data_IF_085721565367
#
_entry.id   IF_085721565367
#
_cell.length_a   1.000
_cell.length_b   1.000
_cell.length_c   1.000
_cell.angle_alpha   90.00
_cell.angle_beta   90.00
_cell.angle_gamma   90.00
#
_symmetry.space_group_name_H-M   'P 1'
#
loop_
_entity.id
_entity.type
_entity.pdbx_description
1 polymer ?
#
# COMPACT_ATOMS: atom_id res chain seq x y z
N UNK A 1 24.25 -12.35 -3.49
CA UNK A 1 22.74 -11.57 -4.14
C UNK A 1 23.55 -11.80 -5.10
N UNK A 2 22.43 -12.16 -5.87
CA UNK A 2 22.57 -12.03 -8.00
C UNK A 2 21.85 -10.48 -8.20
N UNK A 3 22.35 -9.45 -8.47
CA UNK A 3 22.51 -8.22 -8.77
C UNK A 3 21.23 -8.09 -10.20
N UNK A 4 21.50 -9.85 -10.52
CA UNK A 4 20.72 -9.61 -12.00
C UNK A 4 18.63 -9.93 -11.21
N UNK A 5 19.10 -9.91 -10.05
CA UNK A 5 17.38 -10.59 -9.43
C UNK A 5 16.79 -9.25 -9.36
N UNK A 6 15.70 -8.82 -9.67
CA UNK A 6 14.88 -7.50 -9.22
C UNK A 6 14.52 -7.49 -7.91
N UNK A 7 14.47 -8.96 -7.38
CA UNK A 7 13.88 -8.76 -5.88
C UNK A 7 14.74 -9.33 -5.24
N UNK A 8 16.50 -9.03 -5.37
CA UNK A 8 17.68 -9.46 -4.64
C UNK A 8 17.54 -8.62 -3.19
N UNK A 9 16.80 -7.36 -3.27
CA UNK A 9 16.61 -6.45 -1.94
C UNK A 9 14.97 -6.26 -1.62
N UNK A 10 14.62 -6.89 -1.56
CA UNK A 10 13.09 -7.42 -0.65
C UNK A 10 13.35 -7.06 0.68
N UNK A 11 12.80 -6.69 1.25
CA UNK A 11 12.85 -6.63 2.51
C UNK A 11 12.93 -8.21 3.41
N UNK A 12 13.31 -8.42 4.38
CA UNK A 12 12.98 -9.41 5.27
C UNK A 12 11.35 -9.38 6.60
N UNK A 13 10.89 -10.31 6.37
CA UNK A 13 9.71 -10.91 6.82
C UNK A 13 9.82 -11.47 8.01
N UNK A 14 9.03 -11.41 8.82
CA UNK A 14 8.12 -12.33 9.85
C UNK A 14 7.96 -13.60 9.50
N UNK A 15 8.68 -14.86 10.18
CA UNK A 15 8.85 -16.10 9.83
C UNK A 15 7.33 -16.55 9.88
N UNK A 16 6.90 -15.86 10.77
CA UNK A 16 5.58 -16.69 11.45
C UNK A 16 4.43 -16.84 10.43
N UNK A 17 4.89 -15.45 9.13
CA UNK A 17 3.54 -15.50 8.06
C UNK A 17 3.60 -16.44 7.28
N UNK A 18 2.58 -16.46 6.82
CA UNK A 18 1.83 -17.70 5.67
C UNK A 18 2.06 -16.85 4.42
N UNK A 19 2.84 -17.24 3.86
CA UNK A 19 3.54 -16.87 2.28
C UNK A 19 2.85 -18.06 1.27
N UNK A 20 1.79 -17.07 0.76
CA UNK A 20 1.72 -17.49 -0.46
C UNK A 20 2.18 -17.66 -1.73
N UNK A 21 3.11 -16.93 -1.93
CA UNK A 21 4.11 -16.18 -2.61
C UNK A 21 5.26 -15.59 -2.75
N UNK A 22 6.53 -15.96 -3.33
CA UNK A 22 8.06 -15.05 -2.82
C UNK A 22 8.32 -14.30 -3.31
N UNK A 23 7.89 -14.14 -4.88
CA UNK A 23 8.22 -12.78 -5.78
C UNK A 23 6.89 -13.45 -6.89
N UNK A 24 6.51 -11.70 -7.07
CA UNK A 24 6.45 -10.78 -5.28
C UNK A 24 6.34 -11.19 -4.58
N UNK A 25 6.31 -10.79 -3.19
CA UNK A 25 6.41 -11.18 -2.04
C UNK A 25 4.64 -10.86 -1.76
N UNK A 26 3.60 -12.13 -1.06
CA UNK A 26 2.72 -12.24 -0.75
C UNK A 26 2.25 -13.20 0.33
N UNK A 27 1.91 -12.53 1.63
CA UNK A 27 1.83 -13.54 2.98
C UNK A 27 0.85 -13.14 3.42
N UNK A 28 -0.31 -14.28 4.35
CA UNK A 28 -1.09 -13.59 5.02
C UNK A 28 -0.59 -13.76 6.83
N UNK A 29 -1.33 -13.43 7.45
CA UNK A 29 -1.27 -13.68 9.26
C UNK A 29 -1.82 -14.73 9.42
N UNK A 30 -1.09 -15.70 10.17
CA UNK A 30 -1.83 -16.86 10.81
C UNK A 30 -3.34 -16.63 11.31
N UNK A 31 -4.11 -17.47 10.88
CA UNK A 31 -5.56 -17.33 12.03
C UNK A 31 -5.30 -17.53 13.29
N UNK A 32 -4.42 -17.83 14.06
CA UNK A 32 -4.19 -18.12 15.27
C UNK A 32 -3.66 -17.06 15.94
N UNK A 33 -3.28 -16.11 15.31
CA UNK A 33 -2.52 -14.20 15.75
C UNK A 33 -3.11 -13.33 14.88
N UNK A 34 -4.01 -13.36 14.11
CA UNK A 34 -4.77 -12.85 13.15
C UNK A 34 -6.15 -11.61 14.09
N UNK A 35 -6.58 -12.81 14.92
CA UNK A 35 -7.06 -11.93 16.19
C UNK A 35 -6.90 -11.96 17.67
N UNK A 36 -5.63 -11.69 17.61
CA UNK A 36 -4.87 -11.47 18.88
C UNK A 36 -4.79 -10.14 19.25
N UNK A 37 -4.82 -9.07 18.39
CA UNK A 37 -5.06 -7.49 18.73
C UNK A 37 -5.87 -7.17 17.73
N UNK A 38 -6.45 -6.14 18.44
CA UNK A 38 -7.52 -5.12 17.26
C UNK A 38 -7.04 -4.58 16.66
N UNK A 39 -5.26 -4.34 16.46
CA UNK A 39 -4.18 -3.40 15.57
C UNK A 39 -3.62 -4.98 15.09
N UNK A 40 -3.47 -5.53 14.07
CA UNK A 40 -2.31 -6.48 13.46
C UNK A 40 -1.03 -5.68 13.93
N UNK A 41 -0.11 -6.59 14.69
CA UNK A 41 1.22 -5.55 14.60
C UNK A 41 1.61 -5.49 13.41
N UNK A 42 2.70 -4.73 12.82
CA UNK A 42 3.44 -4.22 11.67
C UNK A 42 3.76 -5.56 10.90
N UNK A 43 4.76 -6.25 11.46
CA UNK A 43 5.10 -7.44 11.36
C UNK A 43 4.25 -8.36 10.75
N UNK A 44 3.21 -8.73 10.87
CA UNK A 44 2.29 -9.44 10.96
C UNK A 44 1.23 -9.28 9.65
N UNK A 45 0.87 -7.65 9.92
CA UNK A 45 0.29 -7.30 9.09
C UNK A 45 0.16 -8.04 7.28
N UNK A 46 -1.46 -8.51 6.42
CA UNK A 46 -0.80 -8.89 5.66
C UNK A 46 -0.18 -8.11 4.50
N UNK A 47 0.92 -9.18 3.76
CA UNK A 47 1.86 -8.30 2.71
C UNK A 47 1.06 -8.86 0.82
N UNK A 48 0.77 -7.71 0.05
CA UNK A 48 0.46 -8.02 -1.21
C UNK A 48 1.55 -7.28 -2.18
N UNK A 49 2.28 -7.64 -2.71
CA UNK A 49 3.06 -6.85 -3.59
C UNK A 49 3.09 -7.60 -4.70
N UNK A 50 2.24 -6.79 -6.20
CA UNK A 50 2.23 -6.87 -7.39
C UNK A 50 4.01 -6.97 -7.61
N UNK A 51 4.90 -6.23 -7.39
CA UNK A 51 6.43 -5.84 -8.16
C UNK A 51 7.05 -5.79 -6.96
N UNK A 52 8.73 -5.62 -7.65
CA UNK A 52 9.87 -5.65 -6.23
C UNK A 52 9.60 -4.50 -5.32
N UNK A 53 10.24 -4.16 -4.12
CA UNK A 53 9.53 -3.15 -3.36
C UNK A 53 10.61 -2.14 -3.42
N UNK A 54 9.99 -0.88 -4.15
CA UNK A 54 11.14 0.00 -3.80
C UNK A 54 12.53 0.59 -2.96
N UNK A 55 13.06 0.59 -3.82
CA UNK A 55 14.52 1.38 -2.45
C UNK A 55 14.27 2.79 -2.40
N UNK A 56 13.67 3.33 -1.49
CA UNK A 56 13.29 5.13 -1.21
C UNK A 56 14.31 5.11 -0.19
N UNK A 57 14.88 6.19 -1.03
CA UNK A 57 15.58 7.20 0.27
C UNK A 57 14.58 8.06 0.27
N UNK A 58 14.15 8.36 1.48
CA UNK A 58 13.15 9.39 2.22
C UNK A 58 13.10 10.41 2.12
N UNK A 59 14.72 10.97 2.22
CA UNK A 59 15.40 12.26 2.60
C UNK A 59 14.92 12.77 1.16
N UNK A 60 15.30 11.99 0.24
CA UNK A 60 15.24 12.71 -1.88
C UNK A 60 14.09 12.54 -2.01
N UNK A 61 13.20 11.55 -1.90
CA UNK A 61 11.71 11.10 -1.96
C UNK A 61 11.39 12.26 -1.87
N UNK A 62 10.15 12.79 -3.48
CA UNK A 62 9.31 13.53 -3.57
C UNK A 62 7.97 13.07 -3.83
N UNK A 63 6.92 14.11 -3.33
CA UNK A 63 5.36 13.68 -3.63
C UNK A 63 5.17 14.18 -4.88
N UNK A 64 4.77 14.22 -6.03
CA UNK A 64 4.39 14.97 -6.81
C UNK A 64 2.46 15.10 -7.57
N UNK A 65 2.30 16.01 -7.35
CA UNK A 65 1.25 16.51 -7.60
C UNK A 65 0.53 17.09 -9.04
N UNK A 66 -0.01 16.62 -10.04
CA UNK A 66 0.01 17.00 -11.21
C UNK A 66 -1.32 16.93 -11.86
N UNK A 67 -1.87 17.44 -13.19
CA UNK A 67 -3.16 17.60 -13.70
C UNK A 67 -3.71 18.11 -13.67
N UNK A 68 -5.42 17.95 -14.05
CA UNK A 68 -6.37 18.84 -14.00
C UNK A 68 -6.62 19.68 -12.44
N UNK A 69 -6.91 20.81 -13.33
CA UNK A 69 -7.22 22.00 -11.97
C UNK A 69 -6.03 22.42 -10.51
N UNK A 70 -4.72 21.77 -10.91
CA UNK A 70 -3.43 21.61 -10.21
C UNK A 70 -2.93 23.01 -10.87
N UNK A 71 -2.98 24.70 -9.39
CA UNK A 71 -2.33 25.79 -10.45
C UNK A 71 -0.94 25.76 -9.84
N UNK A 72 -0.63 24.68 -8.73
CA UNK A 72 0.79 25.25 -8.62
C UNK A 72 1.33 23.47 -8.32
N UNK A 73 2.25 23.03 -9.13
CA UNK A 73 3.26 22.15 -9.39
C UNK A 73 3.08 22.05 -8.28
N UNK A 74 3.53 21.06 -7.43
CA UNK A 74 3.82 20.51 -6.13
C UNK A 74 4.96 19.40 -6.08
N UNK A 75 5.93 19.57 -5.43
CA UNK A 75 7.16 18.56 -5.45
C UNK A 75 7.80 18.16 -3.84
N UNK A 76 6.56 17.88 -3.26
CA UNK A 76 7.30 18.01 -1.86
C UNK A 76 7.71 16.92 -1.12
N UNK A 77 8.84 17.23 -0.27
CA UNK A 77 9.44 16.19 0.25
C UNK A 77 8.14 15.66 1.48
N UNK A 78 9.14 14.34 1.87
CA UNK A 78 8.71 13.88 3.09
C UNK A 78 8.38 14.43 3.88
N UNK A 79 9.73 15.04 4.60
CA UNK A 79 9.41 15.87 6.21
C UNK A 79 8.94 17.43 5.86
N UNK A 80 8.36 17.88 4.41
CA UNK A 80 7.80 19.11 4.43
C UNK A 80 6.52 18.51 4.89
N UNK A 81 5.85 17.27 4.27
CA UNK A 81 4.70 17.01 4.48
C UNK A 81 4.43 16.75 6.08
N UNK A 82 5.42 16.19 7.28
CA UNK A 82 5.14 15.96 8.26
C UNK A 82 5.40 17.26 9.55
N UNK A 83 6.11 18.48 8.72
CA UNK A 83 6.10 19.81 9.28
C UNK A 83 4.78 20.70 9.21
N UNK A 84 4.04 20.70 8.27
CA UNK A 84 3.63 21.43 7.25
C UNK A 84 2.18 21.32 7.27
N UNK A 85 1.54 20.31 7.96
CA UNK A 85 0.15 19.44 7.67
C UNK A 85 -0.60 18.98 9.02
N UNK A 86 -1.17 19.21 9.57
CA UNK A 86 -1.51 18.31 10.80
C UNK A 86 -1.80 17.01 10.72
N UNK A 87 -1.04 15.87 11.70
CA UNK A 87 -1.31 14.45 11.38
C UNK A 87 -3.09 14.19 11.76
N UNK A 88 -3.34 13.40 10.65
CA UNK A 88 -4.78 12.87 11.37
C UNK A 88 -4.30 11.09 11.48
N UNK A 89 -4.57 10.76 12.27
CA UNK A 89 -4.91 9.27 12.68
C UNK A 89 -6.42 8.77 11.91
N UNK A 90 -6.52 7.86 11.19
CA UNK A 90 -7.48 6.88 11.34
C UNK A 90 -7.28 5.56 11.16
N UNK A 91 -7.84 4.42 12.30
CA UNK A 91 -8.24 3.42 12.29
C UNK A 91 -8.88 2.74 11.40
N UNK A 92 -8.17 1.42 10.26
CA UNK A 92 -9.12 1.07 9.04
C UNK A 92 -8.17 -0.28 9.15
N UNK A 93 -8.79 -1.10 8.77
CA UNK A 93 -8.75 -2.56 8.08
C UNK A 93 -8.75 -2.46 6.38
N UNK A 94 -7.54 -2.85 6.00
CA UNK A 94 -7.35 -3.07 4.08
C UNK A 94 -7.64 -4.90 4.29
N UNK A 95 -8.78 -4.71 3.31
CA UNK A 95 -8.61 -6.04 3.17
C UNK A 95 -8.52 -6.08 0.89
N UNK A 96 -7.80 -7.46 1.55
CA UNK A 96 -7.48 -8.11 -0.32
C UNK A 96 -8.43 -8.37 -0.95
N UNK A 97 -9.15 -7.76 -2.30
CA UNK A 97 -10.09 -8.19 -2.87
C UNK A 97 -10.25 -10.10 -3.10
N UNK A 98 -9.21 -10.29 -3.31
CA UNK A 98 -8.62 -12.00 -2.86
C UNK A 98 -9.17 -12.95 -1.89
N UNK A 99 -9.34 -11.67 -0.59
CA UNK A 99 -9.30 -13.07 0.93
C UNK A 99 -10.24 -14.44 0.32
N UNK A 100 -10.32 -15.07 0.69
CA UNK A 100 -10.70 -16.17 0.97
C UNK A 100 -10.85 -16.71 -0.44
N UNK A 101 -10.24 -16.28 -1.24
CA UNK A 101 -10.00 -17.02 -2.55
C UNK A 101 -10.42 -18.62 -2.85
N UNK A 102 -9.09 -19.28 -1.89
CA UNK A 102 -9.11 -20.90 -1.80
C UNK A 102 -10.42 -21.24 -1.46
N UNK A 103 -11.15 -20.73 -0.94
CA UNK A 103 -12.95 -21.37 -1.14
C UNK A 103 -13.66 -21.20 -2.09
N UNK A 104 -13.52 -20.06 -2.80
CA UNK A 104 -13.85 -19.75 -4.02
C UNK A 104 -13.70 -21.03 -4.87
N UNK A 105 -11.74 -21.43 -5.10
CA UNK A 105 -11.17 -22.50 -5.70
C UNK A 105 -11.76 -23.88 -5.50
N UNK A 106 -12.04 -24.53 -4.45
CA UNK A 106 -13.04 -26.02 -4.23
C UNK A 106 -14.12 -26.04 -4.52
N UNK A 107 -14.70 -24.88 -5.18
CA UNK A 107 -16.61 -24.98 -5.72
C UNK A 107 -16.07 -25.02 -7.29
N UNK A 108 -15.19 -24.21 -8.24
CA UNK A 108 -14.91 -23.61 -9.17
C UNK A 108 -13.57 -23.22 -9.61
N UNK A 109 -12.62 -23.67 -10.35
CA UNK A 109 -11.33 -23.26 -10.62
C UNK A 109 -11.26 -21.88 -10.99
N UNK A 110 -10.41 -21.11 -10.43
CA UNK A 110 -10.20 -19.15 -10.03
C UNK A 110 -9.03 -19.25 -10.20
N UNK A 111 -8.39 -17.71 -10.94
CA UNK A 111 -7.01 -17.34 -11.30
C UNK A 111 -6.91 -16.47 -10.13
N UNK A 112 -5.30 -16.31 -10.17
CA UNK A 112 -5.04 -15.36 -8.66
C UNK A 112 -4.30 -16.22 -7.38
N UNK A 113 -4.35 -15.50 -6.69
CA UNK A 113 -3.28 -16.07 -5.51
C UNK A 113 -4.30 -16.17 -4.51
N UNK A 114 -3.95 -17.94 -4.14
CA UNK A 114 -5.24 -18.56 -3.29
C UNK A 114 -4.91 -18.62 -1.30
N UNK A 115 -5.37 -17.04 -1.57
CA UNK A 115 -5.44 -16.43 -0.05
C UNK A 115 -6.29 -17.67 0.90
N UNK A 116 -6.12 -17.83 2.07
CA UNK A 116 -6.85 -18.40 2.72
C UNK A 116 -7.75 -17.28 3.32
N UNK A 117 -7.94 -16.64 4.68
CA UNK A 117 -8.91 -16.12 5.53
C UNK A 117 -8.41 -14.88 5.73
N UNK A 118 -7.23 -14.93 5.66
CA UNK A 118 -6.57 -13.47 6.57
C UNK A 118 -5.78 -12.44 5.53
N UNK A 119 -6.21 -12.57 4.64
CA UNK A 119 -5.42 -11.38 3.61
C UNK A 119 -6.69 -10.17 4.22
N UNK A 120 -6.49 -9.93 5.41
CA UNK A 120 -7.23 -8.80 6.08
C UNK A 120 -6.24 -8.49 7.10
N UNK A 121 -5.89 -7.06 7.29
CA UNK A 121 -5.47 -6.24 8.93
C UNK A 121 -5.83 -5.42 8.97
N UNK A 122 -5.53 -4.99 10.08
CA UNK A 122 -6.36 -3.46 10.82
C UNK A 122 -5.34 -3.13 11.67
N UNK A 123 -4.94 -1.70 11.25
CA UNK A 123 -4.28 -0.07 11.99
C UNK A 123 -5.07 1.01 12.06
N UNK A 124 -3.76 1.70 12.95
CA UNK A 124 -4.07 3.15 12.76
C UNK A 124 -2.78 3.59 11.96
N UNK A 125 -4.10 4.45 11.50
CA UNK A 125 -2.88 5.20 9.86
C UNK A 125 -3.31 6.57 10.31
N UNK A 126 -1.36 7.56 9.95
CA UNK A 126 -1.73 8.22 10.61
C UNK A 126 -0.92 9.10 9.48
N UNK A 127 -1.11 10.03 9.35
CA UNK A 127 -0.39 11.54 7.69
C UNK A 127 -1.30 12.31 7.39
N UNK A 128 -1.10 12.68 6.12
CA UNK A 128 -2.13 13.94 5.73
C UNK A 128 -2.95 14.10 4.89
N UNK A 129 -4.14 14.14 5.01
CA UNK A 129 -5.25 14.36 4.43
C UNK A 129 -5.45 14.14 2.94
N UNK A 130 -5.64 13.89 2.49
CA UNK A 130 -5.37 13.97 0.41
C UNK A 130 -6.20 15.06 0.24
N UNK A 131 -7.35 15.31 0.73
CA UNK A 131 -8.08 16.22 0.39
C UNK A 131 -7.00 17.93 0.86
N UNK A 132 -6.34 18.10 1.79
CA UNK A 132 -5.70 19.23 2.21
C UNK A 132 -4.51 19.41 1.13
N UNK A 133 -3.95 18.13 0.56
CA UNK A 133 -3.15 18.84 0.40
C UNK A 133 -3.48 18.68 -1.33
N UNK A 134 -4.33 18.36 -1.69
CA UNK A 134 -5.22 18.81 -3.31
C UNK A 134 -5.77 20.29 -3.22
N UNK A 135 -6.29 20.17 -1.96
CA UNK A 135 -6.61 22.12 -2.05
C UNK A 135 -5.41 22.71 -1.80
N UNK A 136 -4.09 22.25 -1.13
CA UNK A 136 -2.77 23.05 -1.26
C UNK A 136 -2.24 23.40 -2.89
N UNK A 137 -2.55 22.26 -3.59
CA UNK A 137 -2.48 22.56 -4.88
C UNK A 137 -3.10 23.24 -5.56
N UNK A 138 -4.18 23.84 -5.29
CA UNK A 138 -5.14 24.98 -6.10
C UNK A 138 -6.11 23.94 -6.47
N UNK A 139 -6.45 23.15 -6.54
CA UNK A 139 -7.78 22.02 -7.12
C UNK A 139 -9.34 22.50 -6.01
N UNK A 140 -9.83 22.60 -7.46
CA UNK A 140 -11.26 22.78 -6.55
C UNK A 140 -11.94 21.88 -6.50
N UNK A 141 -12.69 20.86 -5.25
CA UNK A 141 -13.25 19.36 -5.05
C UNK A 141 -14.75 19.39 -5.57
N UNK A 142 -15.30 20.76 -6.06
CA UNK A 142 -16.46 21.29 -6.60
C UNK A 142 -16.22 21.09 -8.45
N UNK A 143 -15.04 21.32 -8.86
CA UNK A 143 -14.74 21.23 -10.69
C UNK A 143 -15.45 20.16 -11.10
N UNK A 144 -16.44 20.04 -12.27
CA UNK A 144 -17.01 18.92 -12.74
C UNK A 144 -16.08 18.24 -13.36
N UNK A 145 -15.14 19.11 -14.30
CA UNK A 145 -14.18 18.42 -14.70
C UNK A 145 -13.06 17.16 -14.30
N UNK A 146 -13.08 17.22 -12.74
CA UNK A 146 -12.63 16.16 -12.17
C UNK A 146 -13.48 15.39 -11.88
N UNK A 147 -12.89 14.02 -12.20
CA UNK A 147 -14.02 12.85 -11.88
C UNK A 147 -13.03 12.08 -11.16
N UNK A 148 -11.81 12.01 -10.85
CA UNK A 148 -10.63 10.99 -10.37
C UNK A 148 -9.92 11.00 -10.18
N UNK A 149 -9.18 11.15 -9.00
CA UNK A 149 -7.55 11.22 -8.41
C UNK A 149 -6.54 9.77 -8.41
N UNK A 150 -5.91 9.88 -9.30
CA UNK A 150 -4.89 8.30 -9.64
C UNK A 150 -3.92 8.53 -8.98
N UNK A 151 -3.18 7.41 -8.51
CA UNK A 151 -2.52 7.47 -7.63
C UNK A 151 -1.39 6.47 -8.08
N UNK A 152 0.17 6.74 -8.67
CA UNK A 152 0.85 6.15 -8.49
C UNK A 152 1.91 5.64 -7.61
N UNK A 153 2.18 4.44 -7.84
CA UNK A 153 3.28 3.98 -7.04
C UNK A 153 4.88 4.17 -7.50
N UNK A 154 6.02 3.59 -6.90
CA UNK A 154 7.28 3.96 -6.89
C UNK A 154 7.70 2.75 -7.60
N UNK A 155 6.66 1.47 -7.60
CA UNK A 155 7.38 0.36 -8.02
C UNK A 155 6.72 0.26 -9.52
N UNK A 156 7.90 -0.10 -10.32
CA UNK A 156 7.82 -0.32 -11.99
C UNK A 156 7.42 -1.99 -12.35
N UNK A 157 6.95 -2.11 -13.24
CA UNK A 157 7.10 -3.36 -14.06
C UNK A 157 8.73 -3.81 -14.39
N UNK A 158 8.96 -4.92 -14.71
CA UNK A 158 10.44 -5.19 -15.10
C UNK A 158 10.30 -5.34 -16.86
N UNK A 159 9.65 -4.73 -17.02
CA UNK A 159 9.36 -5.31 -18.72
C UNK A 159 9.54 -3.46 -19.46
#
# INVERSE_FOLDING_TARGET
VDASDPFSTDPERHPALIVNQQRPFNAETPPSLAMDNFRTPNDLFFVRNHMPVPKIDAKNHRLSVEGLGVKRLMNISVDHLKRNFEPVSVTAAIQCAGNRRENMNKYKKCQGLMWKENAISNAEWTGVRLRDLLLLAGVNPNDPRIKYVHLEGADADTE
#
